data_IF_393261224432
#
_entry.id   IF_393261224432
#
_cell.length_a   1.000
_cell.length_b   1.000
_cell.length_c   1.000
_cell.angle_alpha   90.00
_cell.angle_beta   90.00
_cell.angle_gamma   90.00
#
_symmetry.space_group_name_H-M   'P 1'
#
loop_
_entity.id
_entity.type
_entity.pdbx_description
1 polymer ?
#
# COMPACT_ATOMS: atom_id res chain seq x y z
N UNK A 1 -1.68 -10.89 -18.55
CA UNK A 1 -2.60 -10.67 -17.09
C UNK A 1 -3.66 -9.98 -17.27
N UNK A 2 -4.85 -10.49 -16.90
CA UNK A 2 -5.68 -9.41 -17.00
C UNK A 2 -6.48 -9.00 -15.75
N UNK A 3 -6.78 -8.12 -14.92
CA UNK A 3 -7.60 -7.60 -14.19
C UNK A 3 -8.85 -7.09 -14.23
N UNK A 4 -9.78 -6.95 -13.39
CA UNK A 4 -11.13 -6.00 -13.47
C UNK A 4 -10.78 -4.63 -13.14
N UNK A 5 -9.92 -4.77 -11.88
CA UNK A 5 -9.48 -3.17 -11.54
C UNK A 5 -7.78 -2.87 -11.17
N UNK A 6 -7.22 -2.04 -11.49
CA UNK A 6 -5.99 -1.64 -11.56
C UNK A 6 -5.98 -0.80 -10.57
N UNK A 7 -4.93 -0.73 -9.11
CA UNK A 7 -4.83 0.26 -8.06
C UNK A 7 -3.93 0.49 -7.81
N UNK A 8 -3.01 1.81 -8.06
CA UNK A 8 -1.92 2.21 -8.10
C UNK A 8 -1.77 3.31 -6.37
N UNK A 9 -0.64 2.61 -5.81
CA UNK A 9 -0.61 3.09 -4.07
C UNK A 9 -1.36 2.21 -3.38
N UNK A 10 -0.68 1.22 -2.61
CA UNK A 10 -1.10 0.49 -1.56
C UNK A 10 -1.11 1.10 0.02
N UNK A 11 -1.36 2.33 -0.10
CA UNK A 11 -1.71 3.71 0.69
C UNK A 11 -2.98 3.40 2.02
N UNK A 12 -3.34 4.13 2.62
CA UNK A 12 -4.29 4.10 3.30
C UNK A 12 -5.70 4.14 2.64
N UNK A 13 -5.93 4.64 1.35
CA UNK A 13 -7.35 4.60 0.40
C UNK A 13 -6.92 3.61 -0.47
N UNK A 14 -5.88 3.08 -1.05
CA UNK A 14 -5.63 2.38 -2.42
C UNK A 14 -5.61 0.44 -1.27
N UNK A 15 -5.20 0.71 -0.56
CA UNK A 15 -5.71 -1.10 0.30
C UNK A 15 -6.55 -0.80 0.93
N UNK A 16 -7.77 0.03 1.41
CA UNK A 16 -9.01 -0.23 1.86
C UNK A 16 -10.09 -0.58 0.83
N UNK A 17 -9.98 0.07 -0.49
CA UNK A 17 -10.19 -0.25 -1.64
C UNK A 17 -9.85 -1.78 -2.38
N UNK A 18 -8.59 -1.78 -2.61
CA UNK A 18 -8.52 -3.19 -2.57
C UNK A 18 -8.99 -4.48 -1.89
N UNK A 19 -9.23 -4.25 -0.69
CA UNK A 19 -9.70 -5.07 0.40
C UNK A 19 -11.37 -5.62 0.20
N UNK A 20 -12.04 -4.20 -0.09
CA UNK A 20 -13.57 -4.34 -0.41
C UNK A 20 -13.85 -4.71 -1.55
N UNK A 21 -12.95 -4.49 -2.67
CA UNK A 21 -13.45 -5.08 -3.99
C UNK A 21 -13.24 -6.47 -4.25
N UNK A 22 -11.60 -7.07 -3.45
CA UNK A 22 -11.91 -8.86 -3.44
C UNK A 22 -12.86 -9.46 -2.36
N UNK A 23 -13.63 -8.29 -1.52
CA UNK A 23 -14.56 -9.22 -0.91
C UNK A 23 -15.72 -10.26 -2.43
N UNK A 24 -15.39 -9.96 -3.45
CA UNK A 24 -16.36 -10.51 -4.52
C UNK A 24 -15.34 -11.23 -5.12
N UNK A 25 -15.16 -12.79 -4.86
CA UNK A 25 -14.30 -13.34 -5.48
C UNK A 25 -14.27 -13.92 -6.96
N UNK A 26 -14.70 -13.20 -7.30
CA UNK A 26 -14.83 -13.23 -9.01
C UNK A 26 -14.57 -11.87 -9.19
N UNK A 27 -14.17 -10.93 -8.83
CA UNK A 27 -12.95 -9.55 -8.74
C UNK A 27 -12.08 -9.50 -8.82
N UNK A 28 -11.46 -8.99 -9.94
CA UNK A 28 -9.74 -9.82 -9.40
C UNK A 28 -9.32 -8.46 -9.49
N UNK A 29 -8.47 -7.58 -8.59
CA UNK A 29 -7.72 -6.67 -8.41
C UNK A 29 -6.04 -6.60 -8.46
N UNK A 30 -5.57 -5.89 -9.16
CA UNK A 30 -3.89 -5.55 -9.08
C UNK A 30 -3.63 -4.47 -8.41
N UNK A 31 -3.51 -4.67 -7.31
CA UNK A 31 -2.82 -3.22 -6.48
C UNK A 31 -1.22 -3.36 -6.46
N UNK A 32 -0.48 -2.02 -7.03
CA UNK A 32 0.77 -1.45 -7.40
C UNK A 32 1.09 -0.62 -6.43
N UNK A 33 2.27 -0.93 -5.64
CA UNK A 33 3.14 0.11 -4.56
C UNK A 33 4.83 0.53 -5.06
N UNK A 34 4.84 1.86 -4.95
CA UNK A 34 5.90 1.53 -5.89
C UNK A 34 7.37 1.40 -4.30
N UNK A 35 7.03 1.57 -3.45
CA UNK A 35 7.63 0.90 -2.06
C UNK A 35 7.47 -0.31 -1.39
N UNK A 36 8.40 -1.11 -1.05
CA UNK A 36 8.87 -2.09 -0.81
C UNK A 36 7.77 -2.75 0.16
N UNK A 37 7.64 -4.24 0.33
CA UNK A 37 6.93 -4.87 1.52
C UNK A 37 8.02 -5.51 1.98
N UNK A 38 7.02 -4.29 3.43
CA UNK A 38 8.15 -4.97 5.01
C UNK A 38 7.56 -5.55 5.62
N UNK A 39 7.94 -6.94 5.51
CA UNK A 39 7.50 -7.98 6.79
C UNK A 39 7.61 -7.60 7.72
N UNK A 40 8.58 -7.29 8.49
CA UNK A 40 9.04 -7.20 9.93
C UNK A 40 9.22 -5.67 10.15
N UNK A 41 8.77 -5.07 11.00
CA UNK A 41 9.33 -3.80 11.89
C UNK A 41 10.73 -3.37 11.72
N UNK A 42 11.95 -4.58 12.08
CA UNK A 42 12.87 -4.21 12.03
C UNK A 42 13.60 -3.85 10.21
N UNK A 43 12.26 -3.92 9.29
CA UNK A 43 13.02 -4.53 7.85
C UNK A 43 12.75 -2.85 7.09
N UNK A 44 11.80 -2.05 8.03
CA UNK A 44 11.34 -0.66 7.98
C UNK A 44 12.52 0.11 7.67
N UNK A 45 12.71 1.08 7.09
CA UNK A 45 13.42 2.32 6.90
C UNK A 45 13.49 3.02 8.28
N UNK A 46 14.74 3.56 8.66
CA UNK A 46 14.86 4.45 10.14
C UNK A 46 13.65 5.28 10.05
N UNK A 47 13.45 5.83 9.12
CA UNK A 47 12.99 7.08 8.95
C UNK A 47 11.04 6.73 8.95
N UNK A 48 10.71 5.69 8.64
CA UNK A 48 9.42 5.15 9.11
C UNK A 48 9.25 4.78 10.21
N UNK A 49 10.29 3.69 10.68
CA UNK A 49 10.32 2.80 12.02
C UNK A 49 10.36 3.73 13.23
N UNK A 50 10.83 4.94 13.19
CA UNK A 50 10.66 6.07 14.11
C UNK A 50 10.06 7.50 13.81
N UNK A 51 9.22 7.43 13.00
CA UNK A 51 8.47 8.26 12.55
C UNK A 51 8.83 9.71 12.90
N UNK A 52 10.37 10.25 12.26
CA UNK A 52 11.10 10.96 12.11
C UNK A 52 10.74 11.98 11.19
N UNK A 53 9.61 12.15 10.46
CA UNK A 53 9.27 12.84 9.72
C UNK A 53 7.82 13.62 10.63
N UNK A 54 8.29 14.69 11.18
CA UNK A 54 7.18 15.83 11.49
C UNK A 54 7.76 17.51 11.19
N UNK A 55 7.28 17.75 10.16
CA UNK A 55 7.12 18.94 9.33
C UNK A 55 8.25 20.07 9.69
N UNK A 56 8.54 20.68 8.57
CA UNK A 56 9.09 21.99 8.30
C UNK A 56 10.38 22.22 7.73
N UNK A 57 10.10 21.74 6.47
CA UNK A 57 11.29 22.81 5.50
C UNK A 57 10.81 23.90 4.19
N UNK A 58 10.20 24.35 5.24
CA UNK A 58 9.38 26.41 3.88
C UNK A 58 10.22 26.75 4.47
#
# INVERSE_FOLDING_TARGET
MKYDTIIVGAGSAGSIIATRLTEDPNHSVLLLEAGDDYSEIDDLPEEVKFGYKTSNEI
#
